data_IF_188679965348
#
_entry.id   IF_188679965348
#
_cell.length_a   1.000
_cell.length_b   1.000
_cell.length_c   1.000
_cell.angle_alpha   90.00
_cell.angle_beta   90.00
_cell.angle_gamma   90.00
#
_symmetry.space_group_name_H-M   'P 1'
#
loop_
_entity.id
_entity.type
_entity.pdbx_description
1 polymer ?
#
# COMPACT_ATOMS: atom_id res chain seq x y z
N UNK A 1 11.46 -21.43 23.07
CA UNK A 1 10.62 -20.48 22.37
C UNK A 1 8.80 -21.10 21.93
N UNK A 2 7.90 -20.32 21.41
CA UNK A 2 6.91 -20.43 20.88
C UNK A 2 6.72 -19.69 20.21
N UNK A 3 6.84 -19.87 18.69
CA UNK A 3 6.69 -19.60 17.15
C UNK A 3 5.03 -19.15 17.62
N UNK A 4 3.99 -20.13 17.65
CA UNK A 4 2.98 -19.79 17.95
C UNK A 4 2.13 -19.09 18.78
N UNK A 5 2.90 -18.39 20.24
CA UNK A 5 2.50 -16.91 20.62
C UNK A 5 2.68 -15.77 19.84
N UNK A 6 4.17 -15.73 19.55
CA UNK A 6 4.22 -14.69 18.73
C UNK A 6 3.58 -14.87 17.35
N UNK A 7 3.21 -15.73 16.22
CA UNK A 7 2.34 -15.21 15.08
C UNK A 7 0.94 -15.16 15.61
N UNK A 8 0.62 -15.04 16.54
CA UNK A 8 -1.09 -14.38 17.04
C UNK A 8 -0.71 -13.25 17.67
N UNK A 9 0.08 -13.16 17.88
CA UNK A 9 0.50 -11.73 17.83
C UNK A 9 0.24 -10.90 16.92
N UNK A 10 1.02 -11.38 15.73
CA UNK A 10 0.99 -10.58 14.42
C UNK A 10 -0.74 -10.54 13.95
N UNK A 11 -0.98 -11.17 14.23
CA UNK A 11 -2.25 -11.31 13.74
C UNK A 11 -3.34 -10.66 14.33
N UNK A 12 -3.42 -10.76 15.46
CA UNK A 12 -4.28 -9.72 16.16
C UNK A 12 -3.84 -8.30 15.89
N UNK A 13 -2.47 -7.60 16.13
CA UNK A 13 -2.14 -6.49 15.21
C UNK A 13 -2.70 -6.29 13.74
N UNK A 14 -2.67 -7.38 12.96
CA UNK A 14 -3.31 -6.88 11.79
C UNK A 14 -4.59 -6.67 11.89
N UNK A 15 -5.47 -7.31 12.20
CA UNK A 15 -6.55 -7.58 12.80
C UNK A 15 -7.04 -5.83 13.05
N UNK A 16 -6.28 -5.51 14.34
CA UNK A 16 -6.69 -4.16 15.03
C UNK A 16 -6.30 -2.85 13.61
N UNK A 17 -5.43 -3.07 13.09
CA UNK A 17 -5.11 -1.96 11.98
C UNK A 17 -5.74 -2.01 11.16
N UNK A 18 -6.15 -2.92 10.37
CA UNK A 18 -7.36 -3.21 9.38
C UNK A 18 -8.74 -2.68 9.99
N UNK A 19 -8.68 -2.77 11.38
CA UNK A 19 -10.28 -2.23 12.04
C UNK A 19 -10.06 -0.74 12.14
N UNK A 20 -9.04 0.03 12.66
CA UNK A 20 -8.63 1.25 12.80
C UNK A 20 -8.73 2.27 11.34
N UNK A 21 -8.66 1.34 10.54
CA UNK A 21 -8.67 1.82 8.79
C UNK A 21 -10.09 1.81 8.00
N UNK A 22 -11.08 0.77 9.23
CA UNK A 22 -12.46 0.93 8.45
C UNK A 22 -12.72 -0.43 7.15
N UNK A 23 -11.77 -1.12 7.14
CA UNK A 23 -11.66 -2.15 6.16
C UNK A 23 -11.90 -3.70 6.35
N UNK A 24 -12.85 -3.83 7.79
CA UNK A 24 -13.08 -5.27 8.67
C UNK A 24 -13.92 -5.81 7.64
N UNK A 25 -14.64 -4.96 6.61
CA UNK A 25 -15.98 -5.65 5.71
C UNK A 25 -15.33 -6.06 4.14
N UNK A 26 -14.31 -5.58 4.18
CA UNK A 26 -13.71 -5.51 3.12
C UNK A 26 -12.23 -6.43 2.75
N UNK A 27 -11.59 -7.02 4.23
CA UNK A 27 -10.58 -8.10 4.37
C UNK A 27 -10.45 -8.98 5.31
N UNK A 28 -10.90 -9.95 5.13
CA UNK A 28 -11.28 -11.23 6.02
C UNK A 28 -10.31 -11.89 6.09
N UNK A 29 -9.48 -11.89 7.09
CA UNK A 29 -7.98 -12.40 7.31
C UNK A 29 -8.51 -13.83 7.78
N UNK A 30 -7.78 -14.87 7.30
CA UNK A 30 -8.09 -16.59 7.86
C UNK A 30 -6.41 -17.29 7.90
N UNK A 31 -6.02 -17.83 9.03
CA UNK A 31 -4.89 -18.65 9.74
C UNK A 31 -5.22 -19.86 8.93
N UNK A 32 -3.73 -20.28 8.46
CA UNK A 32 -4.13 -21.47 7.25
C UNK A 32 -3.16 -22.28 7.66
N UNK A 33 -3.75 -23.62 8.27
CA UNK A 33 -2.60 -24.97 8.73
C UNK A 33 -1.29 -24.91 7.91
N UNK A 34 -0.14 -25.19 8.33
CA UNK A 34 1.27 -25.18 7.96
C UNK A 34 1.26 -26.23 7.05
N UNK A 35 0.50 -27.45 7.00
CA UNK A 35 0.68 -28.80 6.53
C UNK A 35 -0.10 -28.47 5.08
N UNK A 36 -0.75 -27.40 4.81
CA UNK A 36 -1.11 -27.34 3.37
C UNK A 36 -0.48 -26.28 2.41
N UNK A 37 0.54 -25.40 2.63
CA UNK A 37 1.28 -24.56 1.95
C UNK A 37 2.66 -25.27 2.40
N UNK A 38 3.34 -25.78 1.27
CA UNK A 38 4.62 -25.99 1.38
C UNK A 38 5.31 -25.02 0.66
N UNK A 39 5.15 -25.13 -0.57
CA UNK A 39 6.08 -24.29 -1.65
C UNK A 39 4.79 -23.43 -2.13
N UNK A 40 5.80 -23.03 -3.44
CA UNK A 40 4.75 -21.88 -4.42
C UNK A 40 3.85 -22.66 -4.93
N UNK A 41 4.13 -23.60 -4.96
CA UNK A 41 3.01 -24.54 -6.24
C UNK A 41 1.75 -24.72 -5.56
N UNK A 42 1.70 -25.10 -4.38
CA UNK A 42 0.79 -25.18 -3.54
C UNK A 42 0.06 -23.82 -3.18
N UNK A 43 0.65 -23.20 -2.94
CA UNK A 43 0.32 -21.69 -2.68
C UNK A 43 -0.83 -20.87 -3.89
N UNK A 44 -0.50 -21.43 -5.40
CA UNK A 44 -1.02 -21.15 -6.20
C UNK A 44 -2.35 -22.00 -6.61
N UNK A 45 -2.12 -23.37 -6.30
CA UNK A 45 -3.19 -24.45 -6.19
C UNK A 45 -4.78 -23.94 -5.33
N UNK A 46 -4.09 -23.58 -3.78
CA UNK A 46 -4.88 -22.83 -2.74
C UNK A 46 -5.59 -21.42 -3.08
N UNK A 47 -4.74 -20.84 -3.69
CA UNK A 47 -5.46 -19.50 -4.04
C UNK A 47 -6.65 -19.79 -5.03
N UNK A 48 -6.00 -20.67 -6.51
CA UNK A 48 -7.05 -20.74 -7.42
C UNK A 48 -8.37 -21.60 -6.81
N UNK A 49 -8.45 -22.57 -6.32
CA UNK A 49 -9.58 -23.83 -5.52
C UNK A 49 -10.10 -23.08 -4.68
N UNK A 50 -9.36 -22.03 -3.97
CA UNK A 50 -9.91 -21.86 -2.36
C UNK A 50 -10.90 -20.22 -2.92
N UNK A 51 -10.58 -19.58 -4.38
CA UNK A 51 -10.86 -18.39 -4.38
C UNK A 51 -10.09 -17.29 -3.96
N UNK A 52 -8.98 -17.42 -3.33
CA UNK A 52 -8.48 -16.39 -2.10
C UNK A 52 -7.60 -15.56 -2.86
N UNK A 53 -7.67 -13.89 -2.66
CA UNK A 53 -6.78 -12.89 -3.47
C UNK A 53 -5.54 -12.92 -2.98
N UNK A 54 -5.31 -13.15 -1.76
CA UNK A 54 -3.93 -13.09 -1.35
C UNK A 54 -3.28 -14.49 -0.15
N UNK A 55 -2.29 -14.75 -0.65
CA UNK A 55 -2.10 -15.54 0.44
C UNK A 55 -0.66 -15.20 0.96
N UNK A 56 -0.12 -14.67 2.21
CA UNK A 56 1.26 -14.67 2.67
C UNK A 56 1.37 -16.23 3.40
N UNK A 57 2.75 -16.55 2.94
CA UNK A 57 3.37 -17.85 3.60
C UNK A 57 4.75 -17.83 3.44
N UNK A 58 5.02 -18.88 4.37
CA UNK A 58 6.94 -18.65 4.83
C UNK A 58 7.08 -19.78 5.77
N UNK A 59 8.57 -19.85 5.71
CA UNK A 59 8.96 -21.32 6.88
C UNK A 59 10.14 -20.17 7.91
N UNK A 60 10.17 -20.90 9.29
CA UNK A 60 10.58 -20.17 10.14
C UNK A 60 11.85 -20.97 10.56
N UNK A 61 12.96 -20.72 10.19
CA UNK A 61 13.99 -21.12 10.45
C UNK A 61 15.16 -20.57 12.06
N UNK A 62 15.85 -21.34 13.06
CA UNK A 62 16.80 -21.35 13.86
C UNK A 62 18.06 -20.85 13.34
N UNK A 63 18.53 -19.96 13.72
CA UNK A 63 19.80 -19.67 12.73
C UNK A 63 21.26 -18.69 13.55
N UNK A 64 22.00 -18.30 13.45
CA UNK A 64 22.96 -17.48 14.02
C UNK A 64 23.47 -16.51 13.55
N UNK A 65 23.39 -15.46 13.42
CA UNK A 65 23.98 -14.37 12.70
C UNK A 65 24.83 -13.65 14.29
N UNK A 66 26.29 -13.00 13.77
CA UNK A 66 27.09 -12.39 14.24
C UNK A 66 26.95 -12.65 15.96
N UNK A 67 26.87 -13.97 15.48
CA UNK A 67 27.20 -15.28 16.94
C UNK A 67 25.83 -14.89 18.25
N UNK A 68 24.84 -14.33 17.87
CA UNK A 68 23.45 -14.04 18.35
C UNK A 68 22.46 -15.32 17.50
N UNK A 69 22.00 -15.61 18.54
CA UNK A 69 21.21 -16.96 18.16
C UNK A 69 19.55 -15.93 17.62
N UNK A 70 18.89 -16.13 16.82
CA UNK A 70 17.27 -15.37 15.72
C UNK A 70 16.93 -16.73 15.22
N UNK A 71 15.70 -16.36 15.44
CA UNK A 71 14.63 -17.01 14.52
C UNK A 71 14.17 -15.87 13.23
N UNK A 72 14.36 -16.82 12.16
CA UNK A 72 13.96 -15.97 10.58
C UNK A 72 13.24 -16.36 10.56
N UNK A 73 12.59 -15.04 9.57
CA UNK A 73 11.20 -15.92 8.85
C UNK A 73 11.57 -15.62 7.15
N UNK A 74 11.22 -16.80 6.60
CA UNK A 74 11.31 -16.84 5.18
C UNK A 74 10.08 -16.08 4.94
N UNK A 75 9.55 -14.80 4.12
CA UNK A 75 8.26 -14.77 3.57
C UNK A 75 8.17 -14.49 2.65
N UNK A 76 7.04 -14.88 1.63
CA UNK A 76 6.60 -15.21 0.76
C UNK A 76 5.05 -14.64 0.02
N UNK A 77 4.72 -14.43 -0.64
CA UNK A 77 3.08 -14.10 -1.46
C UNK A 77 3.15 -14.51 -2.34
N UNK A 78 1.64 -15.09 -2.64
CA UNK A 78 0.79 -15.60 -3.39
C UNK A 78 -0.58 -14.83 -4.23
N UNK A 79 -0.37 -14.03 -5.22
CA UNK A 79 -1.61 -13.25 -5.53
C UNK A 79 -1.99 -14.48 -6.33
N UNK A 80 -3.98 -14.38 -6.48
CA UNK A 80 -4.60 -14.78 -7.49
C UNK A 80 -5.28 -13.72 -8.70
N UNK A 81 -4.73 -13.05 -9.15
CA UNK A 81 -4.33 -11.57 -10.21
C UNK A 81 -5.09 -12.70 -11.61
N UNK A 82 -6.22 -12.05 -12.35
CA UNK A 82 -6.46 -12.27 -13.63
C UNK A 82 -5.29 -12.62 -14.48
N UNK A 83 -5.99 -12.89 -15.60
CA UNK A 83 -4.36 -13.15 -16.74
C UNK A 83 -3.75 -12.35 -17.17
N UNK A 84 -4.80 -10.86 -17.05
CA UNK A 84 -4.33 -9.65 -17.51
C UNK A 84 -4.13 -9.01 -17.19
N UNK A 85 -2.87 -8.52 -16.70
CA UNK A 85 -2.04 -7.43 -15.11
C UNK A 85 -1.64 -6.18 -16.20
N UNK A 86 -2.13 -5.44 -15.88
CA UNK A 86 -1.63 -4.05 -16.13
C UNK A 86 -0.49 -4.13 -16.01
N UNK A 87 0.70 -3.46 -17.42
CA UNK A 87 1.88 -3.80 -17.39
C UNK A 87 2.08 -2.36 -15.62
N UNK A 88 1.66 -1.75 -15.29
CA UNK A 88 1.50 -1.00 -13.82
C UNK A 88 1.37 -1.77 -12.85
N UNK A 89 0.43 -2.95 -12.67
CA UNK A 89 0.83 -3.49 -11.66
C UNK A 89 1.83 -4.49 -11.72
N UNK A 90 1.93 -5.12 -13.01
CA UNK A 90 4.07 -5.90 -13.13
C UNK A 90 4.41 -5.09 -11.88
N UNK A 91 4.48 -3.85 -12.42
CA UNK A 91 5.98 -2.71 -12.13
C UNK A 91 5.71 -2.83 -10.50
N UNK A 92 4.39 -2.88 -9.96
CA UNK A 92 4.36 -2.29 -8.49
C UNK A 92 4.71 -4.21 -7.69
N UNK A 93 4.11 -5.43 -8.31
CA UNK A 93 4.67 -6.40 -8.26
C UNK A 93 6.29 -6.62 -8.08
N UNK A 94 6.68 -6.08 -9.40
CA UNK A 94 8.70 -6.48 -8.92
C UNK A 94 8.95 -5.63 -7.88
N UNK A 95 8.05 -4.69 -7.27
CA UNK A 95 8.53 -3.75 -6.17
C UNK A 95 8.53 -4.83 -4.85
N UNK A 96 7.04 -5.08 -4.95
CA UNK A 96 7.08 -6.02 -3.95
C UNK A 96 8.59 -6.72 -3.55
N UNK A 97 9.18 -7.49 -4.20
CA UNK A 97 9.91 -8.67 -3.97
C UNK A 97 11.08 -8.25 -3.21
N UNK A 98 11.52 -6.52 -3.68
CA UNK A 98 12.45 -5.49 -3.31
C UNK A 98 11.74 -5.11 -1.68
N UNK A 99 10.30 -4.79 -1.26
CA UNK A 99 9.88 -4.62 0.28
C UNK A 99 10.29 -5.54 0.79
N UNK A 100 10.09 -6.85 0.03
CA UNK A 100 10.28 -7.73 0.97
C UNK A 100 11.56 -8.79 1.23
N UNK A 101 12.76 -8.44 0.22
CA UNK A 101 14.18 -8.61 0.30
C UNK A 101 14.66 -7.89 1.65
N UNK A 102 13.86 -6.84 1.84
CA UNK A 102 15.31 -5.56 2.14
C UNK A 102 14.71 -5.52 3.81
N UNK A 103 13.27 -6.00 4.38
CA UNK A 103 13.37 -5.88 5.56
C UNK A 103 13.97 -6.84 6.64
N UNK A 104 14.07 -6.42 7.92
CA UNK A 104 14.64 -7.41 8.62
C UNK A 104 13.11 -8.24 8.98
N UNK A 105 13.92 -9.43 8.72
CA UNK A 105 12.50 -10.99 9.23
C UNK A 105 13.53 -11.55 10.08
N UNK A 106 14.26 -11.29 10.92
CA UNK A 106 15.10 -12.11 11.92
C UNK A 106 14.92 -11.48 13.32
N UNK A 107 13.96 -12.12 14.36
CA UNK A 107 14.04 -12.08 16.03
C UNK A 107 15.13 -12.11 16.78
N UNK A 108 16.00 -11.56 17.42
CA UNK A 108 17.21 -11.83 18.19
C UNK A 108 16.64 -12.33 19.40
N UNK A 109 17.27 -13.41 20.11
CA UNK A 109 16.27 -13.94 21.70
C UNK A 109 16.59 -12.81 22.18
N UNK A 110 17.86 -11.89 22.69
CA UNK A 110 18.20 -11.19 23.90
C UNK A 110 17.25 -9.70 23.51
N UNK A 111 16.76 -9.91 22.39
CA UNK A 111 15.43 -8.62 22.48
C UNK A 111 14.12 -8.85 21.48
N UNK A 112 13.66 -10.29 22.17
CA UNK A 112 12.57 -10.82 21.08
C UNK A 112 11.23 -9.36 21.38
N UNK A 113 10.87 -8.92 22.38
CA UNK A 113 10.40 -7.93 22.27
C UNK A 113 9.97 -6.68 21.25
N UNK A 114 11.22 -6.04 21.39
CA UNK A 114 11.28 -4.81 20.57
C UNK A 114 11.35 -5.70 18.92
N UNK A 115 12.50 -6.84 19.05
CA UNK A 115 12.68 -7.19 17.47
C UNK A 115 11.46 -7.94 16.90
N UNK A 116 10.15 -8.07 17.41
CA UNK A 116 9.11 -8.23 17.14
C UNK A 116 7.67 -7.27 16.49
N UNK A 117 8.10 -7.03 17.50
CA UNK A 117 7.86 -5.34 16.58
C UNK A 117 7.62 -4.69 15.61
N UNK A 118 9.15 -4.94 15.30
CA UNK A 118 9.76 -4.59 13.73
C UNK A 118 8.98 -5.98 13.04
N UNK A 119 9.50 -6.82 13.14
CA UNK A 119 8.99 -7.89 12.50
C UNK A 119 7.09 -7.76 11.91
N UNK A 120 6.82 -7.83 13.20
CA UNK A 120 5.05 -7.39 12.44
C UNK A 120 4.32 -6.02 11.97
N UNK A 121 5.33 -5.05 12.36
CA UNK A 121 5.36 -3.69 11.44
C UNK A 121 5.59 -4.13 9.96
N UNK A 122 6.65 -4.83 10.36
CA UNK A 122 6.96 -5.39 8.63
C UNK A 122 6.17 -6.32 7.73
N UNK A 123 4.98 -7.04 8.43
CA UNK A 123 4.03 -7.63 7.81
C UNK A 123 3.11 -6.66 7.63
N UNK A 124 2.80 -5.59 8.45
CA UNK A 124 1.46 -4.77 8.03
C UNK A 124 1.79 -4.29 6.89
N UNK A 125 2.99 -3.27 6.99
CA UNK A 125 3.27 -2.02 5.89
C UNK A 125 2.82 -3.00 4.68
N UNK A 126 3.84 -4.06 4.50
CA UNK A 126 3.58 -5.23 3.35
C UNK A 126 2.29 -5.55 2.57
N UNK A 127 1.37 -5.90 3.88
CA UNK A 127 0.23 -6.80 3.50
C UNK A 127 -0.75 -5.47 2.84
N UNK A 128 -0.54 -4.52 3.81
CA UNK A 128 -1.55 -2.71 3.23
C UNK A 128 -1.06 -2.57 1.74
N UNK A 129 0.21 -2.80 1.66
CA UNK A 129 1.12 -1.65 0.51
C UNK A 129 0.13 -3.25 -0.68
N UNK A 130 0.42 -4.35 -0.71
CA UNK A 130 -0.27 -5.37 -1.76
C UNK A 130 -1.44 -4.84 -1.59
N UNK A 131 -2.59 -5.25 -0.40
CA UNK A 131 -3.85 -5.22 -0.52
C UNK A 131 -4.10 -3.51 -1.56
N UNK A 132 -3.51 -2.61 -1.25
CA UNK A 132 -3.85 -1.31 -2.16
C UNK A 132 -3.86 -1.24 -3.39
N UNK A 133 -2.70 -1.72 -3.88
CA UNK A 133 -2.09 -2.30 -5.14
C UNK A 133 -3.59 -3.10 -5.55
N UNK A 134 -3.68 -4.10 -4.95
CA UNK A 134 -5.15 -4.95 -5.44
C UNK A 134 -6.57 -4.80 -5.52
N UNK A 135 -6.63 -3.29 -4.54
CA UNK A 135 -7.31 -2.26 -4.82
C UNK A 135 -8.03 -1.38 -5.68
N UNK A 136 -6.52 -1.28 -5.71
CA UNK A 136 -6.17 -0.09 -6.90
C UNK A 136 -6.83 -1.31 -8.46
N UNK A 137 -6.43 -2.23 -8.87
CA UNK A 137 -6.28 -3.25 -9.89
C UNK A 137 -7.86 -3.09 -10.51
N UNK A 138 -8.33 -3.29 -8.97
CA UNK A 138 -9.82 -3.89 -8.98
C UNK A 138 -10.92 -2.61 -9.01
N UNK A 139 -10.61 -1.57 -9.33
CA UNK A 139 -10.79 -0.67 -9.22
C UNK A 139 -11.91 -0.03 -8.22
N UNK A 140 -11.48 -0.71 -6.83
CA UNK A 140 -11.83 -0.40 -5.85
C UNK A 140 -11.43 1.06 -5.10
N UNK A 141 -11.14 2.40 -5.49
CA UNK A 141 -10.11 3.19 -5.30
C UNK A 141 -10.30 3.63 -4.23
N UNK A 142 -11.98 3.80 -3.70
CA UNK A 142 -12.31 4.15 -1.86
C UNK A 142 -11.14 3.52 -0.79
N UNK A 143 -11.42 2.32 -1.00
CA UNK A 143 -10.58 0.87 -0.03
C UNK A 143 -8.88 1.42 -0.46
N UNK A 144 -8.03 1.73 -1.64
CA UNK A 144 -7.05 1.81 -1.98
C UNK A 144 -6.76 2.96 -1.37
N UNK A 145 -7.40 4.25 -1.42
CA UNK A 145 -7.37 5.52 -1.05
C UNK A 145 -7.02 5.33 0.64
N UNK A 146 -8.12 4.97 1.04
CA UNK A 146 -7.48 4.58 2.67
C UNK A 146 -6.22 3.83 3.00
N UNK A 147 -6.11 2.84 3.00
CA UNK A 147 -5.27 2.01 2.88
C UNK A 147 -3.36 2.61 2.78
N UNK A 148 -3.76 3.68 1.25
CA UNK A 148 -2.75 4.28 1.18
C UNK A 148 -2.56 5.69 1.92
N UNK A 149 -3.30 6.27 2.06
CA UNK A 149 -3.56 7.28 3.32
C UNK A 149 -3.00 6.80 4.70
N UNK A 150 -3.48 5.67 5.03
CA UNK A 150 -2.93 4.95 6.31
C UNK A 150 -1.08 4.78 6.20
N UNK A 151 -1.22 4.09 5.33
CA UNK A 151 0.35 3.62 5.24
C UNK A 151 1.40 4.84 5.35
N UNK A 152 1.21 5.95 4.39
CA UNK A 152 2.49 6.81 3.92
C UNK A 152 2.75 7.10 4.94
N UNK A 153 2.35 8.00 5.99
CA UNK A 153 2.70 8.31 7.29
C UNK A 153 3.49 7.67 8.26
N UNK A 154 3.51 6.06 8.24
CA UNK A 154 4.27 5.26 8.26
C UNK A 154 5.60 5.14 8.03
N UNK A 155 5.76 5.48 6.36
CA UNK A 155 6.60 5.26 5.46
C UNK A 155 7.46 6.61 5.53
N UNK A 156 6.89 7.17 5.71
CA UNK A 156 7.61 9.14 5.98
C UNK A 156 8.51 8.91 7.38
N UNK A 157 8.04 8.24 8.36
CA UNK A 157 8.33 8.44 9.93
C UNK A 157 9.40 7.78 9.35
N UNK A 158 9.78 6.44 8.96
CA UNK A 158 10.78 5.84 8.71
C UNK A 158 11.80 5.99 8.13
N UNK A 159 11.19 6.59 6.56
CA UNK A 159 12.28 7.16 5.77
C UNK A 159 13.00 8.72 6.51
N UNK A 160 12.74 8.95 7.55
CA UNK A 160 12.77 10.29 8.26
C UNK A 160 14.00 9.51 9.07
N UNK A 161 13.84 8.74 9.60
CA UNK A 161 14.99 7.78 10.58
C UNK A 161 15.61 7.09 10.24
N UNK A 162 15.66 5.96 9.06
CA UNK A 162 16.21 4.90 8.54
C UNK A 162 16.95 5.45 7.77
N UNK A 163 16.64 7.01 7.26
CA UNK A 163 17.07 7.02 5.32
C UNK A 163 17.74 6.31 4.51
N UNK A 164 17.28 5.04 4.57
CA UNK A 164 17.83 4.04 3.25
C UNK A 164 16.99 4.47 2.11
N UNK A 165 17.48 4.36 1.14
CA UNK A 165 17.24 4.31 -0.52
C UNK A 165 15.80 3.67 -0.35
N UNK A 166 15.47 2.50 0.49
CA UNK A 166 14.30 1.96 -0.06
C UNK A 166 12.91 2.34 0.38
N UNK A 167 13.18 2.95 1.77
CA UNK A 167 11.87 3.49 2.53
C UNK A 167 11.40 4.92 1.85
N UNK A 168 12.82 5.22 1.12
CA UNK A 168 12.42 6.74 0.00
C UNK A 168 11.33 6.13 -1.25
N UNK A 169 12.18 5.20 -1.89
CA UNK A 169 11.50 4.66 -3.19
C UNK A 169 10.00 4.50 -2.83
N UNK A 170 10.00 3.33 -1.52
CA UNK A 170 8.36 3.08 -1.05
C UNK A 170 7.24 4.08 -1.20
N UNK A 171 8.17 5.35 -0.05
CA UNK A 171 7.41 6.41 0.00
C UNK A 171 7.34 7.28 -1.22
N UNK A 172 7.84 7.40 -2.12
CA UNK A 172 7.50 7.82 -3.29
C UNK A 172 6.43 7.22 -4.33
N UNK A 173 6.76 5.89 -4.66
CA UNK A 173 5.60 5.31 -4.49
C UNK A 173 4.03 5.40 -4.28
N UNK A 174 3.90 5.13 -2.92
CA UNK A 174 2.77 5.59 -2.41
C UNK A 174 2.32 6.71 -2.87
N UNK A 175 3.24 7.79 -2.94
CA UNK A 175 2.64 9.34 -3.17
C UNK A 175 2.10 9.40 -4.75
N UNK A 176 2.71 8.58 -5.20
CA UNK A 176 2.23 8.57 -7.06
C UNK A 176 1.55 7.88 -6.99
N UNK A 177 0.91 6.94 -6.55
CA UNK A 177 -0.42 5.58 -6.54
C UNK A 177 -1.49 6.93 -5.84
N UNK A 178 -1.32 7.66 -4.94
CA UNK A 178 -2.30 8.59 -3.86
C UNK A 178 -2.70 9.49 -4.78
N UNK A 179 -1.82 10.52 -5.69
CA UNK A 179 -1.43 11.39 -6.51
C UNK A 179 -2.52 10.82 -7.46
N UNK A 180 -2.16 9.75 -8.37
CA UNK A 180 -3.14 9.60 -9.26
C UNK A 180 -4.54 8.63 -8.92
N UNK A 181 -4.71 8.19 -7.81
CA UNK A 181 -5.70 7.92 -7.02
C UNK A 181 -6.89 9.02 -7.22
N UNK A 182 -6.23 10.17 -6.31
CA UNK A 182 -7.62 11.33 -5.79
C UNK A 182 -7.54 11.61 -7.04
N UNK A 183 -7.04 11.96 -8.25
CA UNK A 183 -7.36 12.00 -9.84
C UNK A 183 -8.30 11.69 -10.34
N UNK A 184 -8.18 10.15 -10.37
CA UNK A 184 -9.17 8.94 -10.84
C UNK A 184 -10.49 9.54 -10.50
N UNK A 185 -10.69 9.28 -9.21
CA UNK A 185 -11.58 9.15 -7.93
C UNK A 185 -11.89 10.69 -7.54
N UNK A 186 -11.41 11.64 -8.07
CA UNK A 186 -12.13 13.31 -8.14
C UNK A 186 -13.40 12.61 -9.40
N UNK A 187 -12.52 12.71 -10.81
CA UNK A 187 -12.75 12.33 -11.66
C UNK A 187 -14.63 11.62 -11.20
N UNK A 188 -14.83 10.25 -10.91
CA UNK A 188 -15.81 9.86 -10.77
C UNK A 188 -16.74 10.56 -9.89
N UNK A 189 -16.19 11.09 -9.12
CA UNK A 189 -17.29 12.20 -7.84
C UNK A 189 -18.06 13.01 -8.86
N UNK A 190 -16.98 14.00 -10.10
CA UNK A 190 -17.59 14.87 -10.82
C UNK A 190 -18.52 14.11 -11.76
N UNK A 191 -18.22 13.14 -12.06
CA UNK A 191 -19.31 12.97 -13.00
C UNK A 191 -20.71 12.44 -12.38
N UNK A 192 -20.80 12.17 -10.70
CA UNK A 192 -21.51 11.76 -10.03
C UNK A 192 -22.25 12.95 -9.59
N UNK A 193 -21.81 14.25 -10.22
CA UNK A 193 -21.97 15.67 -9.69
C UNK A 193 -21.83 15.78 -8.57
N UNK A 194 -21.01 15.26 -7.36
CA UNK A 194 -20.38 15.15 -5.95
C UNK A 194 -19.47 16.44 -6.10
N UNK A 195 -19.85 17.57 -6.72
CA UNK A 195 -18.47 18.27 -7.20
C UNK A 195 -17.32 19.01 -5.74
N UNK A 196 -18.13 19.17 -4.75
CA UNK A 196 -17.93 19.44 -3.86
C UNK A 196 -16.15 18.61 -3.01
N UNK A 197 -16.89 17.07 -3.08
CA UNK A 197 -15.84 15.63 -3.17
C UNK A 197 -15.23 15.59 -4.01
N UNK A 198 -15.41 15.73 -5.38
CA UNK A 198 -14.07 16.21 -6.09
C UNK A 198 -13.13 16.84 -5.67
N UNK A 199 -13.35 18.67 -5.48
CA UNK A 199 -12.77 19.53 -5.11
C UNK A 199 -11.88 18.74 -3.52
N UNK A 200 -12.05 18.23 -2.92
CA UNK A 200 -11.49 17.77 -2.20
C UNK A 200 -10.37 16.92 -2.53
N UNK A 201 -10.64 15.97 -3.03
CA UNK A 201 -9.81 15.08 -3.98
C UNK A 201 -8.52 15.89 -4.47
N UNK A 202 -9.12 16.27 -5.85
CA UNK A 202 -8.06 17.09 -6.55
C UNK A 202 -7.31 18.04 -5.53
N UNK A 203 -7.42 18.41 -4.44
CA UNK A 203 -6.97 19.51 -3.59
C UNK A 203 -5.80 18.78 -2.98
N UNK A 204 -5.60 17.19 -2.34
CA UNK A 204 -4.90 16.69 -1.75
C UNK A 204 -3.76 16.41 -2.86
N UNK A 205 -3.56 16.55 -4.08
CA UNK A 205 -2.79 15.85 -5.45
C UNK A 205 -1.53 16.79 -4.75
N UNK A 206 -0.44 16.41 -4.55
CA UNK A 206 0.88 16.96 -4.57
C UNK A 206 1.47 17.52 -6.05
N UNK A 207 1.60 19.05 -6.89
CA UNK A 207 1.49 19.16 -7.93
C UNK A 207 3.64 19.04 -8.45
N UNK A 208 3.89 18.96 -7.23
CA UNK A 208 5.53 19.04 -7.47
C UNK A 208 5.99 17.21 -7.78
N UNK A 209 4.79 16.44 -7.48
CA UNK A 209 5.17 14.40 -7.99
C UNK A 209 4.36 14.61 -9.45
N UNK A 210 3.73 15.78 -9.90
CA UNK A 210 3.72 15.20 -11.01
C UNK A 210 4.32 15.76 -12.10
N UNK A 211 4.66 14.69 -13.29
CA UNK A 211 5.43 15.28 -14.58
C UNK A 211 4.55 15.97 -15.48
N UNK A 212 3.43 15.64 -15.44
CA UNK A 212 2.56 17.01 -15.76
C UNK A 212 1.32 17.69 -14.99
N UNK A 213 1.47 18.22 -14.59
CA UNK A 213 0.00 19.03 -13.70
C UNK A 213 -1.14 20.02 -14.80
N UNK A 214 -0.69 19.88 -15.95
CA UNK A 214 -2.08 21.11 -17.12
C UNK A 214 -3.21 19.99 -16.33
N UNK A 215 -3.33 18.38 -16.43
CA UNK A 215 -4.82 17.72 -16.01
C UNK A 215 -5.34 17.98 -14.63
N UNK A 216 -4.36 17.75 -13.85
CA UNK A 216 -4.51 18.85 -12.80
C UNK A 216 -5.48 19.84 -12.72
N UNK A 217 -4.61 21.05 -12.87
CA UNK A 217 -5.39 22.65 -13.12
C UNK A 217 -6.68 22.55 -13.78
N UNK A 218 -6.55 21.79 -14.82
CA UNK A 218 -8.03 22.02 -15.75
C UNK A 218 -8.80 21.61 -14.86
N UNK A 219 -8.88 20.14 -14.20
CA UNK A 219 -9.93 20.05 -13.25
C UNK A 219 -10.28 20.79 -11.98
N UNK A 220 -9.01 21.55 -11.26
CA UNK A 220 -9.08 22.15 -10.59
C UNK A 220 -9.70 23.66 -11.24
N UNK A 221 -9.79 24.39 -11.84
CA UNK A 221 -10.49 25.17 -12.45
C UNK A 221 -11.77 24.92 -12.63
N UNK A 222 -12.36 23.76 -13.67
CA UNK A 222 -13.58 23.42 -13.50
C UNK A 222 -14.06 23.26 -13.10
N UNK A 223 -13.65 22.83 -11.48
CA UNK A 223 -14.35 22.42 -10.15
C UNK A 223 -14.80 23.41 -9.26
N UNK A 224 -13.97 24.40 -9.28
CA UNK A 224 -13.95 25.89 -8.74
C UNK A 224 -14.89 26.62 -9.02
N UNK A 225 -15.30 26.12 -10.83
CA UNK A 225 -16.13 27.05 -11.57
C UNK A 225 -17.69 26.67 -10.89
N UNK A 226 -17.73 25.48 -11.13
CA UNK A 226 -18.88 24.90 -10.85
C UNK A 226 -19.09 25.11 -9.55
N UNK A 227 -18.35 25.18 -8.40
CA UNK A 227 -18.57 25.94 -6.99
C UNK A 227 -18.55 27.12 -6.99
N UNK A 228 -18.78 27.74 -7.77
CA UNK A 228 -19.47 29.77 -7.76
C UNK A 228 -17.58 30.15 -7.25
N UNK A 229 -16.58 29.77 -6.93
CA UNK A 229 -15.16 30.49 -6.82
C UNK A 229 -14.36 30.72 -8.21
N UNK A 230 -14.77 31.98 -8.60
CA UNK A 230 -14.43 32.44 -9.81
C UNK A 230 -12.98 32.71 -9.58
N UNK A 231 -12.56 33.20 -8.80
CA UNK A 231 -11.53 33.85 -8.01
C UNK A 231 -10.09 32.27 -8.43
N UNK A 232 -10.53 31.11 -7.81
CA UNK A 232 -9.42 30.19 -8.03
C UNK A 232 -9.73 29.22 -9.21
N UNK A 233 -11.09 29.64 -9.83
CA UNK A 233 -11.19 29.02 -11.42
C UNK A 233 -9.96 30.08 -12.23
N UNK A 234 -10.19 30.85 -12.40
CA UNK A 234 -9.31 32.31 -13.03
C UNK A 234 -7.92 31.73 -12.30
N UNK A 235 -7.26 31.86 -11.25
CA UNK A 235 -6.27 31.10 -10.97
C UNK A 235 -5.62 29.78 -11.44
N UNK A 236 -6.37 28.66 -11.77
CA UNK A 236 -5.82 27.68 -12.08
C UNK A 236 -5.48 27.88 -13.37
N UNK A 237 -6.60 28.50 -14.34
CA UNK A 237 -6.52 28.92 -16.26
C UNK A 237 -5.47 29.49 -16.00
N UNK A 238 -5.06 30.42 -15.12
CA UNK A 238 -3.54 31.23 -15.55
C UNK A 238 -2.12 30.44 -15.21
N UNK A 239 -2.25 29.65 -14.45
CA UNK A 239 -0.97 28.31 -13.85
C UNK A 239 -0.99 27.61 -15.48
N UNK A 240 -2.45 27.20 -16.12
CA UNK A 240 -2.36 26.39 -17.48
C UNK A 240 -1.47 27.41 -18.39
N UNK A 241 -2.07 28.57 -18.54
CA UNK A 241 -0.89 29.28 -19.65
C UNK A 241 -0.19 29.72 -19.08
N UNK A 242 0.28 29.43 -18.16
CA UNK A 242 1.91 29.53 -17.84
C UNK A 242 2.83 28.61 -18.42
N UNK A 243 2.41 27.19 -18.50
CA UNK A 243 2.74 26.01 -18.87
C UNK A 243 2.94 25.89 -20.21
N UNK A 244 1.88 26.65 -21.15
CA UNK A 244 2.27 26.39 -22.42
C UNK A 244 2.60 27.26 -23.13
N UNK A 245 3.11 28.41 -22.02
CA UNK A 245 3.98 29.18 -23.40
C UNK A 245 5.59 29.20 -23.28
N UNK A 246 6.03 28.23 -22.18
CA UNK A 246 7.25 27.61 -21.62
C UNK A 246 7.52 26.50 -23.51
#
# INVERSE_FOLDING_TARGET
MDGSKNYRRVIKKLHQSINEIGLNDSIIIRSIGSDLIRNRFDAHKFCRSKKIDLIIWGQTDYGFRNNEKILLFEVYHTLNISSNISSKLDLFLSDLNLIFAKRSWAIKEINELEEYKIVANNFLETILFILGIFFYDEGHFTQSIKVFEFLLPILEKKNLKEKTDDYKLQTNRVKYLLNELYFLYSRILHDENKIKESFIYLRKIQEEIISNPIPLFINLARVSYLLGDLENAKNYTEKIRKINRR
#
